data_IF_181586701865
#
_entry.id   IF_181586701865
#
_cell.length_a   1.000
_cell.length_b   1.000
_cell.length_c   1.000
_cell.angle_alpha   90.00
_cell.angle_beta   90.00
_cell.angle_gamma   90.00
#
_symmetry.space_group_name_H-M   'P 1'
#
loop_
_entity.id
_entity.type
_entity.pdbx_description
1 polymer ?
#
# COMPACT_ATOMS: atom_id res chain seq x y z
N UNK A 1 -14.40 -20.79 5.62
CA UNK A 1 -13.19 -22.00 5.19
C UNK A 1 -11.87 -21.19 5.05
N UNK A 2 -11.19 -21.27 6.17
CA UNK A 2 -9.43 -20.47 6.17
C UNK A 2 -8.65 -21.01 6.68
N UNK A 3 -8.02 -22.31 5.79
CA UNK A 3 -6.84 -23.01 5.75
C UNK A 3 -6.05 -21.89 5.02
N UNK A 4 -5.42 -21.36 5.54
CA UNK A 4 -4.78 -20.51 4.92
C UNK A 4 -4.03 -19.37 6.12
N UNK A 5 -2.36 -20.12 6.34
CA UNK A 5 -1.89 -20.08 7.32
C UNK A 5 -0.28 -18.76 7.14
N UNK A 6 -0.73 -18.40 5.96
CA UNK A 6 0.38 -17.31 5.59
C UNK A 6 -0.07 -15.66 5.62
N UNK A 7 -0.05 -14.97 6.62
CA UNK A 7 -0.49 -13.80 6.31
C UNK A 7 0.05 -12.93 5.17
N UNK A 8 0.38 -13.02 4.52
CA UNK A 8 0.62 -12.52 3.64
C UNK A 8 -0.20 -12.43 2.37
N UNK A 9 -1.06 -13.90 2.01
CA UNK A 9 -1.56 -13.83 1.24
C UNK A 9 -3.41 -13.31 2.17
N UNK A 10 -3.47 -13.47 2.91
CA UNK A 10 -5.01 -12.63 3.71
C UNK A 10 -4.58 -11.27 3.27
N UNK A 11 -3.88 -10.36 3.55
CA UNK A 11 -3.14 -9.15 3.33
C UNK A 11 -3.34 -8.36 1.56
N UNK A 12 -2.71 -9.41 1.18
CA UNK A 12 -3.03 -9.73 -0.43
C UNK A 12 -4.19 -9.60 -0.96
N UNK A 13 -4.77 -10.11 -0.59
CA UNK A 13 -6.52 -10.19 -0.57
C UNK A 13 -7.03 -8.84 -0.42
N UNK A 14 -6.70 -8.93 0.81
CA UNK A 14 -7.11 -7.11 1.44
C UNK A 14 -6.88 -6.23 0.77
N UNK A 15 -5.41 -6.17 0.52
CA UNK A 15 -4.84 -4.73 -0.25
C UNK A 15 -5.51 -4.76 -1.57
N UNK A 16 -5.59 -6.10 -2.25
CA UNK A 16 -5.94 -6.02 -3.63
C UNK A 16 -7.47 -5.88 -3.66
N UNK A 17 -8.64 -6.16 -2.70
CA UNK A 17 -9.71 -5.99 -2.70
C UNK A 17 -9.87 -4.36 -2.83
N UNK A 18 -9.02 -3.34 -2.16
CA UNK A 18 -9.31 -2.00 -2.01
C UNK A 18 -9.23 -1.32 -3.60
N UNK A 19 -8.76 -1.97 -4.63
CA UNK A 19 -8.35 -1.56 -6.15
C UNK A 19 -9.08 -2.50 -6.66
N UNK A 20 -10.09 -3.33 -6.53
CA UNK A 20 -10.74 -4.04 -7.29
C UNK A 20 -11.61 -3.51 -8.03
N UNK A 21 -12.37 -2.34 -7.28
CA UNK A 21 -13.67 -1.52 -7.71
C UNK A 21 -12.91 -0.48 -8.91
N UNK A 22 -11.97 -0.34 -9.04
CA UNK A 22 -10.76 0.54 -9.75
C UNK A 22 -10.73 -0.55 -11.08
N UNK A 23 -10.24 -1.47 -10.71
CA UNK A 23 -10.05 -2.73 -12.38
C UNK A 23 -11.32 -2.93 -12.71
N UNK A 24 -12.85 -3.38 -11.83
CA UNK A 24 -14.01 -3.32 -12.31
C UNK A 24 -14.64 -2.13 -13.28
N UNK A 25 -14.16 -0.82 -12.65
CA UNK A 25 -14.60 0.36 -13.22
C UNK A 25 -14.18 0.51 -15.16
N UNK A 26 -12.25 0.33 -14.56
CA UNK A 26 -11.75 0.02 -16.06
C UNK A 26 -12.33 -1.12 -16.76
N UNK A 27 -12.79 -1.80 -16.68
CA UNK A 27 -13.05 -3.38 -17.73
C UNK A 27 -13.86 -2.68 -18.14
N UNK A 28 -14.73 -2.39 -17.63
CA UNK A 28 -16.71 -2.06 -18.22
C UNK A 28 -16.44 -0.55 -18.74
N UNK A 29 -15.45 0.20 -19.33
CA UNK A 29 -15.37 1.38 -19.82
C UNK A 29 -15.77 1.39 -21.36
N UNK A 30 -15.59 0.23 -21.81
CA UNK A 30 -16.31 0.06 -23.23
C UNK A 30 -18.09 0.64 -23.17
N UNK A 31 -18.86 0.15 -21.97
CA UNK A 31 -19.96 0.89 -21.67
C UNK A 31 -21.06 2.06 -20.95
N UNK A 32 -19.79 2.27 -20.01
CA UNK A 32 -19.85 3.98 -19.76
C UNK A 32 -19.26 5.04 -20.34
N UNK A 33 -18.18 4.68 -21.17
CA UNK A 33 -17.06 6.22 -21.50
C UNK A 33 -17.88 6.71 -22.90
N UNK A 34 -18.72 6.06 -23.40
CA UNK A 34 -19.52 7.05 -24.60
C UNK A 34 -20.72 8.02 -24.01
N UNK A 35 -20.94 7.54 -22.81
CA UNK A 35 -21.78 8.53 -22.24
C UNK A 35 -21.09 9.62 -21.35
N UNK A 36 -21.27 10.91 -21.87
CA UNK A 36 -20.46 12.00 -21.07
C UNK A 36 -21.08 12.23 -19.68
N UNK A 37 -22.01 11.78 -19.35
CA UNK A 37 -22.80 11.91 -18.00
C UNK A 37 -22.16 11.41 -17.28
N UNK A 38 -22.30 10.22 -17.10
CA UNK A 38 -21.42 8.73 -16.62
C UNK A 38 -20.49 9.22 -16.34
N UNK A 39 -19.09 9.38 -17.29
CA UNK A 39 -18.11 10.10 -17.06
C UNK A 39 -18.04 11.39 -15.75
N UNK A 40 -18.62 12.24 -16.26
CA UNK A 40 -18.95 13.22 -15.42
C UNK A 40 -18.97 13.04 -13.57
N UNK A 41 -20.06 12.47 -13.94
CA UNK A 41 -20.98 11.44 -12.12
C UNK A 41 -19.60 10.94 -12.02
N UNK A 42 -18.40 9.74 -12.15
CA UNK A 42 -17.83 8.89 -11.83
C UNK A 42 -16.41 10.31 -11.23
N UNK A 43 -16.13 11.06 -12.16
CA UNK A 43 -15.22 11.90 -12.07
C UNK A 43 -15.36 12.82 -10.95
N UNK A 44 -16.72 13.25 -10.55
CA UNK A 44 -17.59 13.67 -9.71
C UNK A 44 -16.96 12.91 -7.81
N UNK A 45 -17.45 12.30 -8.11
CA UNK A 45 -17.82 10.69 -6.94
C UNK A 45 -16.01 10.60 -6.34
N UNK A 46 -15.30 10.48 -7.70
CA UNK A 46 -13.42 10.35 -7.12
C UNK A 46 -13.07 11.83 -6.87
N UNK A 47 -13.57 12.74 -7.08
CA UNK A 47 -12.71 13.82 -6.68
C UNK A 47 -12.89 14.12 -5.51
N UNK A 48 -14.47 14.26 -4.74
CA UNK A 48 -15.40 14.12 -3.63
C UNK A 48 -14.42 13.33 -2.42
N UNK A 49 -14.63 12.02 -3.23
CA UNK A 49 -13.76 10.97 -2.14
C UNK A 49 -12.45 11.31 -2.02
N UNK A 50 -11.76 11.59 -3.07
CA UNK A 50 -10.30 12.11 -2.59
C UNK A 50 -9.89 13.67 -1.45
N UNK A 51 -10.95 14.40 -2.27
CA UNK A 51 -11.08 15.65 -1.01
C UNK A 51 -11.56 15.11 0.23
N UNK A 52 -12.55 14.77 0.49
CA UNK A 52 -12.80 14.40 1.79
C UNK A 52 -12.02 13.38 2.61
N UNK A 53 -11.49 12.31 2.19
CA UNK A 53 -10.54 11.54 2.37
C UNK A 53 -9.36 12.11 2.90
N UNK A 54 -8.66 12.92 2.22
CA UNK A 54 -8.04 13.75 2.12
C UNK A 54 -7.88 15.00 3.87
N UNK A 55 -9.06 15.38 3.68
CA UNK A 55 -9.10 16.22 4.81
C UNK A 55 -8.97 15.25 5.94
N UNK A 56 -9.89 14.19 5.96
CA UNK A 56 -9.97 13.15 7.23
C UNK A 56 -8.61 12.76 7.47
N UNK A 57 -7.66 12.45 6.25
CA UNK A 57 -6.44 11.99 6.94
C UNK A 57 -5.40 12.93 7.33
N UNK A 58 -5.95 14.46 7.72
CA UNK A 58 -5.15 15.64 7.96
C UNK A 58 -5.87 15.79 9.53
N UNK A 59 -6.98 15.21 9.98
CA UNK A 59 -7.17 15.55 10.89
C UNK A 59 -7.32 14.32 11.87
N UNK A 60 -6.96 13.21 11.30
CA UNK A 60 -6.77 12.53 12.48
C UNK A 60 -5.15 12.14 13.30
N UNK A 61 -5.50 12.13 14.36
CA UNK A 61 -4.20 11.64 15.57
C UNK A 61 -3.75 10.37 15.26
N UNK A 62 -4.79 9.31 15.11
CA UNK A 62 -4.13 8.15 14.99
C UNK A 62 -3.59 7.64 13.65
N UNK A 63 -1.91 7.83 13.52
CA UNK A 63 -1.35 7.09 12.08
C UNK A 63 -1.92 6.21 11.43
N UNK A 64 -2.20 5.50 12.15
CA UNK A 64 -2.90 3.94 11.29
C UNK A 64 -4.51 4.54 10.44
N UNK A 65 -4.80 5.32 11.34
CA UNK A 65 -6.55 5.84 10.88
C UNK A 65 -6.20 7.02 9.27
N UNK A 66 -5.28 7.94 9.41
CA UNK A 66 -4.02 8.96 8.76
C UNK A 66 -4.07 8.16 7.49
N UNK A 67 -3.30 6.99 7.60
CA UNK A 67 -3.07 5.95 6.40
C UNK A 67 -3.89 5.75 5.51
N UNK A 68 -4.97 4.82 6.56
CA UNK A 68 -6.20 4.46 5.77
C UNK A 68 -6.79 5.35 4.90
N UNK A 69 -6.95 6.46 5.70
CA UNK A 69 -7.66 7.75 4.99
C UNK A 69 -6.91 8.00 3.71
N UNK A 70 -5.71 8.22 4.19
CA UNK A 70 -4.78 8.31 2.87
C UNK A 70 -5.18 7.70 1.84
N UNK A 71 -5.30 6.41 1.73
CA UNK A 71 -5.17 5.21 0.88
C UNK A 71 -6.98 5.47 0.12
N UNK A 72 -7.72 5.72 0.78
CA UNK A 72 -8.85 5.97 0.19
C UNK A 72 -9.26 7.58 -0.85
N UNK A 73 -8.12 8.57 -0.32
CA UNK A 73 -7.60 9.65 -0.91
C UNK A 73 -6.93 9.28 -2.34
N UNK A 74 -5.98 8.41 -2.17
CA UNK A 74 -5.57 7.73 -3.82
C UNK A 74 -6.24 7.37 -4.45
N UNK A 75 -7.16 6.41 -3.93
CA UNK A 75 -8.35 5.30 -4.79
C UNK A 75 -9.17 6.88 -5.33
N UNK A 76 -9.66 7.44 -4.57
CA UNK A 76 -10.64 8.91 -5.28
C UNK A 76 -10.07 9.07 -6.50
N UNK A 77 -8.52 9.45 -6.30
CA UNK A 77 -7.48 10.17 -7.49
C UNK A 77 -7.73 9.39 -8.34
N UNK A 78 -7.53 8.18 -8.30
CA UNK A 78 -7.11 6.72 -9.54
C UNK A 78 -8.58 6.91 -10.80
N UNK A 79 -9.95 7.30 -9.78
CA UNK A 79 -10.85 7.11 -10.46
C UNK A 79 -11.44 8.55 -11.40
N UNK A 80 -10.71 9.90 -10.78
CA UNK A 80 -10.74 11.18 -11.46
C UNK A 80 -9.87 10.86 -13.12
N UNK A 81 -8.39 9.75 -12.39
CA UNK A 81 -7.91 9.72 -13.58
C UNK A 81 -8.44 8.87 -15.16
N UNK A 82 -9.38 7.57 -14.54
CA UNK A 82 -9.96 6.74 -15.31
C UNK A 82 -11.17 7.74 -16.06
N UNK A 83 -11.62 8.55 -15.12
CA UNK A 83 -12.77 9.00 -15.75
C UNK A 83 -12.27 10.02 -16.99
N UNK A 84 -11.14 10.80 -16.87
CA UNK A 84 -10.75 11.50 -17.51
C UNK A 84 -9.66 10.77 -19.26
N UNK A 85 -10.21 9.28 -18.76
CA UNK A 85 -9.61 8.24 -20.25
C UNK A 85 -8.51 8.02 -20.26
N UNK A 86 -7.85 7.98 -18.87
CA UNK A 86 -6.62 7.35 -18.85
C UNK A 86 -6.81 5.83 -18.05
N UNK A 87 -7.31 5.03 -18.56
CA UNK A 87 -7.15 4.24 -17.88
C UNK A 87 -6.14 3.13 -17.18
N UNK A 88 -4.89 2.93 -18.72
CA UNK A 88 -3.84 1.99 -18.80
C UNK A 88 -2.90 2.94 -17.00
N UNK A 89 -2.92 4.37 -17.39
CA UNK A 89 -2.23 5.12 -16.26
C UNK A 89 -2.75 5.13 -15.08
N UNK A 90 -3.89 4.90 -14.54
CA UNK A 90 -4.53 4.70 -13.48
C UNK A 90 -4.76 3.11 -12.78
N UNK A 91 -4.26 2.27 -13.51
CA UNK A 91 -4.00 0.58 -13.68
C UNK A 91 -2.39 0.56 -12.82
N UNK A 92 -1.64 1.12 -14.01
CA UNK A 92 -0.43 1.14 -13.37
C UNK A 92 0.07 1.82 -12.24
N UNK A 93 -0.75 2.91 -11.94
CA UNK A 93 -0.11 3.51 -10.67
C UNK A 93 -1.00 2.82 -9.20
N UNK A 94 -2.48 2.34 -9.40
CA UNK A 94 -2.48 1.12 -8.89
C UNK A 94 -1.95 0.16 -8.55
N UNK A 95 -1.65 -0.83 -9.24
CA UNK A 95 -0.66 -1.56 -9.25
C UNK A 95 0.39 -1.39 -8.60
N UNK A 96 1.14 -0.16 -8.63
CA UNK A 96 2.07 -0.11 -7.95
C UNK A 96 1.84 0.79 -6.53
N UNK A 97 1.09 1.40 -6.52
CA UNK A 97 0.43 1.70 -5.11
C UNK A 97 0.35 0.99 -4.31
N UNK A 98 -0.66 -0.31 -4.75
CA UNK A 98 -0.72 -1.43 -3.51
C UNK A 98 0.42 -2.59 -3.52
N UNK A 99 1.15 -2.19 -4.38
CA UNK A 99 2.61 -3.49 -4.55
C UNK A 99 3.46 -3.07 -3.43
N UNK A 100 3.30 -1.54 -3.08
CA UNK A 100 4.22 -0.73 -1.85
C UNK A 100 4.03 -0.99 -0.92
N UNK A 101 2.45 -0.57 -1.26
CA UNK A 101 1.63 -0.95 0.56
C UNK A 101 2.14 -2.15 1.07
N UNK A 102 1.82 -3.29 0.22
CA UNK A 102 1.74 -4.81 0.59
C UNK A 102 3.36 -4.50 1.16
N UNK A 103 4.45 -4.46 0.69
CA UNK A 103 5.78 -4.74 0.61
C UNK A 103 5.87 -4.16 2.11
N UNK A 104 5.24 -2.71 2.37
CA UNK A 104 5.59 -2.14 4.02
C UNK A 104 4.73 -3.00 4.91
N UNK A 105 3.65 -3.46 4.39
CA UNK A 105 2.97 -4.17 5.55
C UNK A 105 3.85 -5.46 5.85
N UNK A 106 4.00 -6.06 5.14
CA UNK A 106 4.87 -8.15 4.69
C UNK A 106 6.65 -7.39 5.94
N UNK A 107 6.75 -6.09 5.44
CA UNK A 107 8.44 -6.52 6.04
C UNK A 107 7.97 -6.39 7.99
N UNK A 108 7.28 -5.62 8.15
CA UNK A 108 6.96 -5.32 9.47
C UNK A 108 6.66 -6.62 10.83
N UNK A 109 5.88 -8.05 10.24
CA UNK A 109 5.62 -8.99 11.10
C UNK A 109 6.92 -9.93 10.86
N UNK A 110 7.88 -9.74 9.58
CA UNK A 110 9.03 -10.59 9.21
C UNK A 110 9.75 -10.21 9.67
N UNK A 111 10.38 -8.68 10.49
CA UNK A 111 11.37 -8.36 10.82
C UNK A 111 11.14 -8.64 12.47
N UNK A 112 9.85 -9.35 13.45
CA UNK A 112 9.25 -9.54 14.47
C UNK A 112 9.64 -10.77 14.39
N UNK A 113 8.85 -11.78 13.07
CA UNK A 113 9.29 -12.83 13.28
C UNK A 113 10.58 -13.41 13.67
N UNK A 114 11.32 -12.82 12.49
CA UNK A 114 13.17 -13.01 12.59
C UNK A 114 13.52 -12.42 13.95
N UNK A 115 12.91 -11.46 14.55
CA UNK A 115 13.87 -11.27 15.93
C UNK A 115 13.44 -12.39 16.94
N UNK A 116 12.37 -12.75 16.97
CA UNK A 116 11.95 -14.25 17.85
C UNK A 116 12.43 -15.50 17.33
N UNK A 117 12.96 -15.41 16.76
CA UNK A 117 13.36 -16.66 15.89
C UNK A 117 14.59 -16.48 16.18
N UNK A 118 15.67 -15.96 16.33
CA UNK A 118 17.11 -15.20 16.77
C UNK A 118 17.15 -15.06 18.01
N UNK A 119 16.46 -14.95 19.08
CA UNK A 119 16.03 -15.07 20.32
C UNK A 119 16.04 -16.24 20.83
N UNK A 120 14.72 -17.27 20.38
CA UNK A 120 14.86 -18.30 20.30
C UNK A 120 15.94 -19.47 20.26
N UNK A 121 16.57 -18.93 19.12
CA UNK A 121 18.31 -20.12 18.81
C UNK A 121 19.03 -19.63 19.42
N UNK A 122 19.33 -18.37 20.38
CA UNK A 122 20.18 -18.06 21.06
C UNK A 122 20.23 -17.78 23.05
N UNK A 123 18.89 -18.45 22.93
CA UNK A 123 18.56 -18.92 24.37
C UNK A 123 18.62 -17.27 25.17
N UNK A 124 18.53 -15.89 24.42
CA UNK A 124 18.84 -14.64 24.92
C UNK A 124 17.33 -13.84 24.90
N UNK A 125 16.73 -12.97 25.85
CA UNK A 125 15.89 -12.53 25.99
C UNK A 125 16.30 -11.39 24.67
N UNK A 126 14.86 -10.85 23.94
CA UNK A 126 15.30 -9.82 23.56
C UNK A 126 14.84 -8.78 24.25
N UNK A 127 16.19 -8.40 24.95
CA UNK A 127 16.44 -6.77 25.34
C UNK A 127 16.24 -5.39 24.99
N UNK A 128 15.35 -4.89 24.87
CA UNK A 128 15.37 -3.47 25.20
C UNK A 128 16.59 -2.84 25.00
N UNK A 129 17.92 -2.74 24.17
CA UNK A 129 18.76 -1.92 23.92
C UNK A 129 18.33 -0.20 24.24
N UNK A 130 18.55 -0.13 25.39
CA UNK A 130 18.70 1.86 25.64
C UNK A 130 19.34 2.39 24.99
N UNK A 131 19.14 3.40 24.03
CA UNK A 131 19.87 4.03 22.67
C UNK A 131 19.40 5.09 22.95
N UNK A 132 20.50 6.00 22.86
CA UNK A 132 20.03 7.67 22.62
C UNK A 132 18.90 7.86 21.66
N UNK A 133 18.18 8.80 22.33
CA UNK A 133 17.04 9.82 21.47
C UNK A 133 17.70 9.71 20.15
N UNK A 134 18.96 11.24 19.77
CA UNK A 134 19.05 11.12 18.70
C UNK A 134 19.21 9.68 17.73
N UNK A 135 20.27 8.84 18.19
CA UNK A 135 20.99 7.74 17.40
C UNK A 135 19.56 6.68 17.20
N UNK A 136 18.66 6.80 17.97
CA UNK A 136 17.17 6.21 17.83
C UNK A 136 16.80 6.92 16.67
N UNK A 137 16.72 8.09 16.40
CA UNK A 137 16.25 9.01 15.35
C UNK A 137 16.63 8.66 14.45
N UNK A 138 18.13 8.69 13.93
CA UNK A 138 19.16 8.66 13.45
C UNK A 138 19.00 6.96 12.50
N UNK A 139 19.12 6.11 13.04
CA UNK A 139 19.09 4.91 13.09
C UNK A 139 17.82 4.62 12.47
N UNK A 140 16.36 4.56 12.54
CA UNK A 140 15.03 4.57 12.31
C UNK A 140 15.32 5.44 11.11
N UNK A 141 15.58 6.26 10.66
CA UNK A 141 15.82 6.92 9.43
C UNK A 141 16.44 6.57 8.47
N UNK A 142 18.00 5.66 8.76
CA UNK A 142 18.59 4.90 8.13
C UNK A 142 18.05 4.13 7.59
N UNK A 143 17.25 3.02 9.02
CA UNK A 143 16.85 1.80 8.31
C UNK A 143 15.66 2.01 7.69
N UNK A 144 14.99 3.09 7.69
CA UNK A 144 13.84 3.33 6.83
C UNK A 144 14.60 3.44 5.39
N UNK A 145 15.49 4.11 4.94
CA UNK A 145 16.12 4.42 3.76
C UNK A 145 16.77 3.14 2.84
N UNK A 146 17.04 2.42 3.78
CA UNK A 146 17.87 1.18 3.51
C UNK A 146 16.73 0.36 3.14
N UNK A 147 15.67 0.24 4.01
CA UNK A 147 14.43 -0.56 3.50
C UNK A 147 14.05 -0.60 2.41
N UNK A 148 14.32 0.81 1.87
CA UNK A 148 13.37 1.19 0.73
C UNK A 148 14.18 1.06 -0.39
N UNK A 149 15.80 1.43 -0.19
CA UNK A 149 16.48 0.59 -1.49
C UNK A 149 16.57 -0.82 -1.48
N UNK A 150 16.95 -1.43 -0.73
CA UNK A 150 16.73 -2.94 -0.78
C UNK A 150 15.94 -3.37 -1.36
N UNK A 151 14.61 -2.96 -1.14
CA UNK A 151 13.25 -3.31 -2.14
C UNK A 151 13.98 -3.02 -3.45
N UNK A 152 14.53 -2.37 -3.92
CA UNK A 152 14.59 -2.41 -5.26
C UNK A 152 15.21 -2.97 -5.66
N UNK A 153 16.68 -3.78 -5.10
CA UNK A 153 17.56 -4.70 -5.60
C UNK A 153 17.22 -5.75 -5.86
N UNK A 154 16.34 -6.15 -4.41
CA UNK A 154 15.76 -7.62 -4.10
C UNK A 154 14.71 -7.87 -5.41
N UNK A 155 14.02 -6.47 -6.12
CA UNK A 155 13.35 -6.52 -7.05
C UNK A 155 13.90 -7.06 -8.30
N UNK A 156 14.57 -6.37 -8.47
CA UNK A 156 15.85 -6.37 -9.76
C UNK A 156 16.51 -7.96 -9.96
N UNK A 157 16.58 -8.40 -8.83
CA UNK A 157 17.28 -9.59 -9.03
C UNK A 157 15.68 -10.69 -9.53
N UNK A 158 14.85 -10.65 -8.64
CA UNK A 158 13.61 -11.37 -8.85
C UNK A 158 13.59 -11.30 -10.45
N UNK A 159 13.29 -9.98 -11.21
CA UNK A 159 13.02 -9.96 -12.75
C UNK A 159 14.25 -10.56 -13.70
N UNK A 160 15.48 -10.61 -13.12
CA UNK A 160 16.20 -11.17 -13.70
C UNK A 160 16.28 -12.98 -13.84
N UNK A 161 15.58 -13.53 -13.07
CA UNK A 161 15.44 -15.12 -13.05
C UNK A 161 13.99 -15.70 -13.20
N UNK A 162 13.13 -14.57 -14.20
CA UNK A 162 12.10 -15.26 -15.44
C UNK A 162 12.35 -14.99 -16.34
N UNK A 163 12.55 -15.28 -17.08
CA UNK A 163 12.58 -14.58 -18.49
C UNK A 163 11.54 -14.67 -19.13
#
# INVERSE_FOLDING_TARGET
>A
SMEGPTPASALGYGALSAHLGLVLLTCTTSLWFEHGWARVLIAAVGAYTALHSSLVARIRADRKGALASATSATVGVLLVIVAAGYPSVALLLALGHAALRLVQVLRSPALIADRHTVARLTNQPVVPRNISAPLYKLAWRLRRLESDIHLLDTLQLLSRRFP
#
